data_IF_680982483478
#
_entry.id   IF_680982483478
#
_cell.length_a   1.000
_cell.length_b   1.000
_cell.length_c   1.000
_cell.angle_alpha   90.00
_cell.angle_beta   90.00
_cell.angle_gamma   90.00
#
_symmetry.space_group_name_H-M   'P 1'
#
loop_
_entity.id
_entity.type
_entity.pdbx_description
1 polymer ?
#
# COMPACT_ATOMS: atom_id res chain seq x y z
N UNK A 1 8.30 29.18 20.72
CA UNK A 1 8.73 27.61 19.45
C UNK A 1 7.77 26.14 21.06
N UNK A 2 7.27 25.72 20.42
CA UNK A 2 6.95 24.60 21.80
C UNK A 2 8.21 23.24 21.93
N UNK A 3 8.71 23.17 23.30
CA UNK A 3 9.79 22.47 23.42
C UNK A 3 9.27 20.53 22.65
N UNK A 4 7.97 20.87 22.75
CA UNK A 4 8.00 19.45 21.78
C UNK A 4 8.42 18.56 20.93
N UNK A 5 9.01 17.40 21.17
CA UNK A 5 9.82 16.78 20.37
C UNK A 5 8.56 16.53 18.99
N UNK A 6 7.59 16.45 18.92
CA UNK A 6 6.21 16.99 17.71
C UNK A 6 6.69 17.76 16.63
N UNK A 7 7.06 19.21 17.43
CA UNK A 7 7.35 20.10 16.76
C UNK A 7 8.87 20.20 16.48
N UNK A 8 9.64 19.06 16.20
CA UNK A 8 10.82 19.13 16.36
C UNK A 8 11.18 18.55 14.42
N UNK A 9 12.09 19.32 13.70
CA UNK A 9 12.36 18.57 12.48
C UNK A 9 12.73 16.71 12.53
N UNK A 10 12.27 16.02 11.73
CA UNK A 10 12.87 15.06 11.61
C UNK A 10 13.20 14.14 10.21
N UNK A 11 13.99 13.71 9.74
CA UNK A 11 14.64 12.77 9.19
C UNK A 11 14.19 11.80 8.55
N UNK A 12 13.61 11.36 7.71
CA UNK A 12 12.37 10.17 7.08
C UNK A 12 13.13 10.02 5.91
N UNK A 13 13.76 8.73 5.17
CA UNK A 13 14.40 8.49 4.58
C UNK A 13 15.44 9.57 4.03
N UNK A 14 14.82 9.90 2.63
CA UNK A 14 15.27 11.57 2.10
C UNK A 14 14.75 12.40 2.39
N UNK A 15 13.95 12.77 2.59
CA UNK A 15 12.80 13.64 3.41
C UNK A 15 13.21 14.35 4.84
N UNK A 16 13.20 15.70 4.83
CA UNK A 16 13.55 16.39 5.62
C UNK A 16 12.04 17.14 6.67
N UNK A 17 11.10 16.26 6.91
CA UNK A 17 10.11 16.83 7.60
C UNK A 17 10.32 17.84 8.73
N UNK A 18 9.48 18.85 8.84
CA UNK A 18 9.90 20.09 9.63
C UNK A 18 8.95 19.60 11.42
N UNK A 19 7.95 18.73 10.85
CA UNK A 19 7.24 18.42 12.48
C UNK A 19 7.07 16.68 12.48
N UNK A 20 6.61 16.46 13.33
CA UNK A 20 6.45 14.83 13.14
C UNK A 20 5.05 14.45 13.16
N UNK A 21 4.24 15.82 12.89
CA UNK A 21 2.77 15.17 12.96
C UNK A 21 2.61 15.60 11.24
N UNK A 22 1.76 13.89 10.48
CA UNK A 22 1.71 13.65 9.37
C UNK A 22 0.26 13.27 9.19
N UNK A 23 0.23 12.84 7.69
CA UNK A 23 -0.98 12.74 7.05
C UNK A 23 -1.27 11.13 6.84
N UNK A 24 -2.41 10.74 7.94
CA UNK A 24 -2.26 8.64 7.68
C UNK A 24 -3.18 8.40 6.28
N UNK A 25 -2.81 8.06 5.89
CA UNK A 25 -3.41 7.20 4.41
C UNK A 25 -4.77 7.19 4.37
N UNK A 26 -5.81 7.12 4.02
CA UNK A 26 -7.08 7.95 4.37
C UNK A 26 -7.95 7.78 2.55
N UNK A 27 -8.41 6.50 2.43
CA UNK A 27 -9.35 6.18 0.90
C UNK A 27 -10.54 6.75 1.29
N UNK A 28 -10.92 7.87 0.20
CA UNK A 28 -11.85 8.98 0.11
C UNK A 28 -12.70 8.68 -1.16
N UNK A 29 -12.78 7.38 -1.98
CA UNK A 29 -13.48 6.91 -3.18
C UNK A 29 -13.63 8.38 -4.10
N UNK A 30 -13.10 9.53 -4.55
CA UNK A 30 -13.17 10.62 -5.18
C UNK A 30 -12.29 10.26 -6.42
N UNK A 31 -11.56 9.42 -6.93
CA UNK A 31 -10.95 8.90 -8.16
C UNK A 31 -12.14 9.20 -9.42
N UNK A 32 -11.81 9.03 -10.53
CA UNK A 32 -12.69 8.95 -11.83
C UNK A 32 -13.04 7.38 -11.77
N UNK A 33 -14.05 6.88 -12.36
CA UNK A 33 -14.46 5.40 -12.79
C UNK A 33 -12.98 4.64 -13.42
N UNK A 34 -12.45 5.44 -14.52
CA UNK A 34 -11.61 4.36 -14.66
C UNK A 34 -9.95 5.20 -13.56
N UNK A 35 -10.35 5.33 -12.52
CA UNK A 35 -9.39 5.38 -11.47
C UNK A 35 -8.49 6.48 -11.43
N UNK A 36 -8.65 7.19 -11.74
CA UNK A 36 -7.95 8.46 -12.75
C UNK A 36 -8.02 9.62 -11.23
N UNK A 37 -7.30 10.26 -10.71
CA UNK A 37 -7.14 11.19 -9.82
C UNK A 37 -7.42 12.52 -10.62
N UNK A 38 -8.40 13.31 -9.71
CA UNK A 38 -8.69 14.71 -10.06
C UNK A 38 -8.54 16.00 -9.60
N UNK A 39 -8.97 17.19 -9.94
CA UNK A 39 -8.66 18.61 -9.59
C UNK A 39 -9.23 17.93 -8.54
N UNK A 40 -9.93 17.64 -7.78
CA UNK A 40 -11.09 17.65 -6.52
C UNK A 40 -9.76 16.69 -5.21
N UNK A 41 -8.95 16.07 -5.94
CA UNK A 41 -8.14 15.26 -5.33
C UNK A 41 -6.91 16.11 -4.86
N UNK A 42 -6.35 16.94 -5.99
CA UNK A 42 -5.20 18.16 -5.93
C UNK A 42 -5.41 18.98 -4.91
N UNK A 43 -6.81 19.71 -5.18
CA UNK A 43 -7.08 20.51 -4.04
C UNK A 43 -7.06 19.78 -2.57
N UNK A 44 -7.66 18.41 -2.43
CA UNK A 44 -8.03 18.23 -1.32
C UNK A 44 -6.19 17.95 -0.07
N UNK A 45 -5.43 17.38 -1.31
CA UNK A 45 -4.22 16.91 -0.79
C UNK A 45 -3.31 18.65 -0.60
N UNK A 46 -3.57 19.28 -1.01
CA UNK A 46 -3.03 20.55 -1.41
C UNK A 46 -3.28 21.58 0.33
N UNK A 47 -4.00 21.56 0.44
CA UNK A 47 -5.17 21.53 1.81
C UNK A 47 -4.82 21.30 2.83
N UNK A 48 -4.15 20.05 2.86
CA UNK A 48 -3.34 19.05 3.93
C UNK A 48 -1.92 19.47 4.12
N UNK A 49 -1.17 20.10 2.66
CA UNK A 49 0.13 21.00 2.85
C UNK A 49 -0.10 21.63 3.19
N UNK A 50 -1.03 22.49 3.83
CA UNK A 50 -0.91 23.77 4.57
C UNK A 50 0.32 24.32 5.48
N UNK A 51 1.15 23.17 6.00
CA UNK A 51 2.69 23.58 6.85
C UNK A 51 3.40 22.80 6.15
N UNK A 52 4.66 23.98 5.41
CA UNK A 52 6.24 23.32 4.76
C UNK A 52 6.37 22.14 5.54
N UNK A 53 6.95 21.06 5.26
CA UNK A 53 7.53 20.29 5.70
C UNK A 53 6.85 19.47 6.39
N UNK A 54 5.65 19.23 5.53
CA UNK A 54 4.36 17.84 6.49
C UNK A 54 4.93 16.77 5.33
N UNK A 55 4.73 15.45 6.08
CA UNK A 55 4.79 14.43 5.33
C UNK A 55 2.94 13.91 4.87
N UNK A 56 2.61 13.94 3.99
CA UNK A 56 1.18 13.07 3.48
C UNK A 56 1.77 11.67 3.06
N UNK A 57 0.85 10.93 3.39
CA UNK A 57 0.64 9.32 2.86
C UNK A 57 -0.45 9.64 1.99
N UNK A 58 -0.34 8.63 0.94
CA UNK A 58 -2.31 9.36 0.07
C UNK A 58 -2.80 8.19 0.77
N UNK A 59 -4.02 8.10 -0.27
CA UNK A 59 -4.97 6.87 -0.11
C UNK A 59 -4.76 5.53 -1.03
N UNK A 60 -4.92 4.54 -0.46
CA UNK A 60 -4.56 3.03 -0.84
C UNK A 60 -4.88 3.26 -2.63
N UNK A 61 -4.00 3.27 -3.43
CA UNK A 61 -3.67 3.45 -4.48
C UNK A 61 -3.60 1.57 -5.43
N UNK A 62 -4.04 1.53 -6.09
CA UNK A 62 -4.42 0.05 -6.82
C UNK A 62 -2.99 -0.03 -7.50
N UNK A 63 -1.98 -0.86 -7.67
CA UNK A 63 -0.84 -1.13 -8.45
C UNK A 63 -1.40 -1.52 -9.87
N UNK A 64 -2.69 -2.63 -10.13
CA UNK A 64 -2.87 -2.91 -11.21
C UNK A 64 -4.01 -2.63 -11.51
N UNK A 65 -4.76 -3.41 -12.74
CA UNK A 65 -6.07 -3.87 -13.03
C UNK A 65 -6.51 -4.70 -11.82
N UNK A 66 -5.69 -6.41 -12.01
CA UNK A 66 -5.94 -7.32 -11.47
C UNK A 66 -5.80 -7.35 -10.12
N UNK A 67 -5.29 -6.33 -9.56
CA UNK A 67 -5.34 -5.32 -7.89
C UNK A 67 -7.00 -5.27 -7.39
N UNK A 68 -7.58 -4.66 -8.78
CA UNK A 68 -9.12 -3.93 -8.42
C UNK A 68 -9.97 -4.68 -7.10
N UNK A 69 -11.16 -4.84 -8.52
CA UNK A 69 -12.29 -4.91 -8.16
C UNK A 69 -12.91 -4.83 -6.45
N UNK A 70 -12.57 -3.80 -5.61
CA UNK A 70 -12.89 -3.36 -4.85
C UNK A 70 -13.21 -2.36 -4.68
N UNK A 71 -13.28 -1.13 -4.15
CA UNK A 71 -13.74 -0.03 -3.79
C UNK A 71 -13.57 0.78 -4.80
N UNK A 72 -15.13 1.14 -5.54
CA UNK A 72 -15.34 2.20 -6.95
C UNK A 72 -14.62 3.54 -6.62
N UNK A 73 -14.13 3.87 -7.67
CA UNK A 73 -13.33 5.41 -7.42
C UNK A 73 -12.16 5.81 -6.28
N UNK A 74 -11.77 4.52 -6.39
CA UNK A 74 -10.40 4.20 -5.32
C UNK A 74 -9.57 4.72 -6.89
N UNK A 75 -8.18 5.54 -6.64
CA UNK A 75 -7.34 5.53 -7.55
C UNK A 75 -6.24 4.48 -7.97
N UNK A 76 -5.69 4.48 -8.96
CA UNK A 76 -5.04 3.20 -9.19
C UNK A 76 -3.02 4.19 -10.08
N UNK A 77 -2.30 3.83 -10.45
CA UNK A 77 -0.87 3.63 -10.80
C UNK A 77 -0.65 3.18 -11.53
N UNK A 78 -1.39 2.44 -12.64
CA UNK A 78 -0.33 1.32 -13.57
C UNK A 78 -0.23 2.12 -15.09
N UNK A 79 -0.78 3.30 -15.38
CA UNK A 79 -1.30 3.72 -16.80
C UNK A 79 -0.49 5.80 -16.87
N UNK A 80 -0.30 5.35 -17.85
CA UNK A 80 0.31 6.57 -18.38
C UNK A 80 -0.92 8.06 -17.19
N UNK A 81 -1.67 7.84 -18.00
CA UNK A 81 -2.99 9.13 -17.24
C UNK A 81 -2.66 9.85 -15.98
N UNK A 82 -3.33 8.43 -15.29
CA UNK A 82 -3.21 7.92 -13.86
C UNK A 82 -1.62 8.56 -13.43
N UNK A 83 -0.57 8.54 -14.03
CA UNK A 83 1.03 9.10 -13.37
C UNK A 83 0.73 10.51 -13.73
N UNK A 84 0.36 10.73 -14.97
CA UNK A 84 0.06 12.45 -15.17
C UNK A 84 -1.11 13.42 -13.73
N UNK A 85 -2.28 12.70 -14.09
CA UNK A 85 -2.88 13.18 -12.86
C UNK A 85 -2.33 13.24 -11.56
N UNK A 86 -1.70 11.86 -10.93
CA UNK A 86 -0.97 11.78 -10.13
C UNK A 86 0.02 13.37 -10.03
N UNK A 87 0.80 13.54 -10.82
CA UNK A 87 1.92 14.25 -11.41
C UNK A 87 1.29 16.18 -11.03
N UNK A 88 0.03 15.99 -10.96
CA UNK A 88 -0.49 17.50 -10.90
C UNK A 88 -0.75 17.54 -8.91
N UNK A 89 -0.94 16.30 -8.67
CA UNK A 89 -1.48 16.35 -7.16
C UNK A 89 -0.35 16.66 -6.62
N UNK A 90 1.44 15.77 -6.67
CA UNK A 90 2.48 15.62 -6.40
C UNK A 90 2.94 17.68 -6.20
N UNK A 91 2.62 17.89 -7.66
CA UNK A 91 3.31 19.43 -7.56
C UNK A 91 2.94 20.27 -6.50
N UNK A 92 1.59 20.10 -6.59
CA UNK A 92 1.13 20.77 -5.78
C UNK A 92 1.27 20.55 -4.41
N UNK A 93 1.50 19.81 -3.64
CA UNK A 93 2.06 19.43 -2.45
C UNK A 93 3.47 20.15 -2.32
N UNK A 94 4.18 19.85 -3.19
CA UNK A 94 5.45 20.32 -3.60
C UNK A 94 6.07 21.80 -3.50
N UNK A 95 5.00 22.37 -4.59
CA UNK A 95 4.75 23.75 -4.67
C UNK A 95 4.43 24.18 -2.97
N UNK A 96 3.60 23.84 -1.93
CA UNK A 96 3.11 24.41 -0.80
C UNK A 96 4.96 23.64 0.55
N UNK A 97 5.84 22.98 -0.21
CA UNK A 97 6.96 23.06 0.60
C UNK A 97 7.10 21.82 1.31
N UNK A 98 5.73 20.54 1.17
CA UNK A 98 5.52 19.69 2.01
C UNK A 98 5.58 18.15 0.90
N UNK A 99 6.21 16.86 1.30
CA UNK A 99 6.16 15.81 0.84
C UNK A 99 5.54 14.81 0.94
N UNK A 100 5.07 13.79 -0.20
CA UNK A 100 3.80 13.14 -0.17
C UNK A 100 4.64 11.51 -0.33
N UNK A 101 4.32 10.71 -0.07
CA UNK A 101 3.98 9.28 -0.44
C UNK A 101 3.05 8.63 -0.79
N UNK A 102 2.94 8.03 -1.71
CA UNK A 102 1.67 6.88 -2.37
C UNK A 102 1.80 5.45 -1.88
N UNK A 103 0.77 5.19 -1.00
CA UNK A 103 0.61 3.98 -0.20
C UNK A 103 -0.45 2.81 -1.81
N UNK A 104 0.69 2.22 -1.79
CA UNK A 104 0.36 1.09 -2.87
C UNK A 104 -0.18 -0.17 -2.66
N UNK A 105 -1.56 -1.03 -2.96
CA UNK A 105 -2.04 -1.97 -2.06
C UNK A 105 -2.60 -2.49 -3.15
N UNK A 106 -3.46 -4.12 -2.91
CA UNK A 106 -3.98 -4.79 -3.65
C UNK A 106 -5.06 -5.60 -2.96
N UNK A 107 -6.13 -5.91 -3.40
CA UNK A 107 -7.66 -5.72 -2.24
C UNK A 107 -7.89 -7.01 -1.78
N UNK A 108 -6.99 -8.18 -2.89
CA UNK A 108 -7.21 -9.44 -2.70
C UNK A 108 -8.66 -9.75 -2.37
N UNK A 109 -8.49 -10.72 -1.11
CA UNK A 109 -10.33 -10.92 -0.69
C UNK A 109 -11.24 -10.69 -0.09
N UNK A 110 -10.45 -8.78 0.15
CA UNK A 110 -11.59 -7.58 0.22
C UNK A 110 -11.90 -6.97 -0.90
N UNK A 111 -12.06 -7.54 -1.86
CA UNK A 111 -13.00 -7.12 -2.86
C UNK A 111 -14.23 -7.06 -3.07
N UNK A 112 -14.84 -6.23 -3.58
CA UNK A 112 -16.52 -6.14 -3.21
C UNK A 112 -17.08 -6.89 -4.70
N UNK A 113 -17.88 -7.95 -4.77
CA UNK A 113 -18.44 -9.30 -6.15
C UNK A 113 -18.83 -7.99 -6.84
N UNK A 114 -19.83 -7.24 -6.83
CA UNK A 114 -20.23 -6.30 -7.65
C UNK A 114 -19.60 -5.44 -8.44
N UNK A 115 -18.26 -4.54 -7.65
CA UNK A 115 -17.17 -3.82 -8.89
C UNK A 115 -16.26 -5.01 -9.22
N UNK A 116 -15.82 -6.03 -8.70
CA UNK A 116 -15.33 -7.31 -9.60
C UNK A 116 -15.61 -7.81 -10.54
N UNK A 117 -17.45 -7.91 -10.68
CA UNK A 117 -18.05 -7.95 -11.68
C UNK A 117 -17.83 -7.29 -12.96
N UNK A 118 -18.73 -6.23 -12.31
CA UNK A 118 -18.15 -4.60 -13.65
C UNK A 118 -16.58 -4.56 -13.61
N UNK A 119 -15.29 -4.85 -12.93
CA UNK A 119 -14.22 -4.70 -13.75
C UNK A 119 -13.90 -6.21 -14.42
N UNK A 120 -14.60 -6.60 -14.75
CA UNK A 120 -14.22 -8.53 -15.31
C UNK A 120 -12.99 -8.91 -14.12
N UNK A 121 -12.90 -9.06 -13.15
CA UNK A 121 -11.56 -9.07 -11.99
C UNK A 121 -12.04 -10.40 -11.00
N UNK A 122 -11.21 -11.81 -11.24
CA UNK A 122 -11.49 -12.18 -10.47
C UNK A 122 -10.82 -11.91 -9.26
N UNK A 123 -12.08 -12.57 -7.73
CA UNK A 123 -11.69 -11.97 -6.53
C UNK A 123 -10.78 -13.46 -6.03
N UNK A 124 -9.45 -13.12 -5.85
CA UNK A 124 -8.33 -13.43 -5.35
C UNK A 124 -7.20 -13.13 -3.64
N UNK A 125 -7.03 -14.25 -3.50
CA UNK A 125 -6.26 -14.42 -2.44
C UNK A 125 -5.12 -15.59 -1.96
N UNK A 126 -4.24 -15.92 -0.93
CA UNK A 126 -3.68 -16.62 -0.79
C UNK A 126 -4.53 -17.88 -0.65
N UNK A 127 -5.33 -17.85 -0.14
CA UNK A 127 -6.39 -18.97 -0.39
C UNK A 127 -7.95 -19.10 -0.41
N UNK A 128 -8.38 -20.18 -0.69
CA UNK A 128 -9.78 -19.94 -1.30
C UNK A 128 -11.04 -19.60 0.87
N UNK A 129 -10.46 -18.54 0.95
CA UNK A 129 -10.71 -18.47 2.60
C UNK A 129 -11.71 -17.30 2.49
N UNK A 130 -13.08 -17.02 2.57
CA UNK A 130 -13.69 -15.61 2.31
C UNK A 130 -13.22 -14.96 4.11
N UNK A 131 -13.66 -13.55 3.79
CA UNK A 131 -13.76 -12.81 5.22
C UNK A 131 -15.31 -13.11 5.70
N UNK A 132 -15.11 -13.20 6.83
CA UNK A 132 -16.70 -13.54 7.41
C UNK A 132 -17.45 -12.92 7.15
N UNK A 133 -18.56 -13.08 7.05
CA UNK A 133 -19.83 -12.30 6.30
C UNK A 133 -20.42 -11.65 5.10
N UNK A 134 -19.15 -12.03 4.40
CA UNK A 134 -18.49 -11.40 2.67
C UNK A 134 -19.45 -12.62 1.80
N UNK A 135 -19.91 -12.29 1.04
CA UNK A 135 -20.67 -12.54 -0.22
C UNK A 135 -19.44 -13.26 -1.23
N UNK A 136 -18.29 -12.35 -0.91
CA UNK A 136 -17.28 -12.48 -2.17
C UNK A 136 -16.58 -13.91 -1.90
N UNK A 137 -16.38 -14.65 -3.12
CA UNK A 137 -15.29 -16.26 -3.18
C UNK A 137 -14.31 -16.06 -3.68
N UNK A 138 -13.09 -15.64 -2.79
CA UNK A 138 -11.50 -15.69 -3.73
C UNK A 138 -11.59 -17.17 -4.19
N UNK A 139 -10.05 -17.26 -5.08
CA UNK A 139 -9.59 -17.83 -5.50
C UNK A 139 -8.20 -17.80 -4.72
N UNK A 140 -7.81 -19.14 -4.96
CA UNK A 140 -6.37 -19.00 -4.31
C UNK A 140 -5.22 -18.82 -5.74
N UNK A 141 -4.84 -18.03 -5.45
CA UNK A 141 -3.61 -17.66 -6.36
C UNK A 141 -3.02 -18.57 -7.02
N UNK A 142 -2.08 -18.55 -7.96
CA UNK A 142 -1.51 -19.29 -8.87
C UNK A 142 0.04 -18.32 -8.47
N UNK A 143 0.87 -19.48 -8.87
CA UNK A 143 2.86 -18.84 -8.18
C UNK A 143 2.92 -17.65 -9.56
N UNK A 144 2.51 -17.92 -10.35
CA UNK A 144 2.68 -16.96 -12.01
C UNK A 144 2.26 -15.58 -11.44
N UNK A 145 0.34 -15.52 -10.68
CA UNK A 145 0.04 -14.65 -10.40
C UNK A 145 1.01 -13.93 -9.14
N UNK A 146 0.92 -14.20 -8.56
CA UNK A 146 1.95 -13.49 -7.41
C UNK A 146 3.17 -13.05 -7.73
N UNK A 147 4.02 -13.79 -9.07
CA UNK A 147 5.32 -13.40 -9.34
C UNK A 147 4.53 -11.93 -10.58
N UNK A 148 3.41 -12.11 -11.10
CA UNK A 148 3.06 -10.69 -11.71
C UNK A 148 2.60 -10.09 -10.69
N UNK A 149 2.02 -10.58 -9.12
CA UNK A 149 1.76 -9.12 -8.27
C UNK A 149 2.80 -8.58 -7.77
N UNK A 150 4.03 -9.30 -7.93
CA UNK A 150 5.19 -8.52 -7.39
C UNK A 150 5.60 -7.72 -7.94
N UNK A 151 5.98 -7.71 -9.76
CA UNK A 151 6.03 -6.92 -10.82
C UNK A 151 5.17 -5.89 -10.55
N UNK A 152 3.92 -5.91 -10.67
CA UNK A 152 2.59 -4.66 -10.34
C UNK A 152 3.35 -3.63 -9.17
N UNK A 153 3.48 -3.75 -8.10
CA UNK A 153 4.00 -2.95 -6.96
C UNK A 153 5.25 -2.47 -7.64
N UNK A 154 6.28 -3.36 -8.24
CA UNK A 154 7.06 -2.55 -9.21
C UNK A 154 7.28 -1.52 -9.67
N UNK A 155 6.56 -1.81 -10.97
CA UNK A 155 5.66 -0.97 -11.97
C UNK A 155 5.15 0.26 -11.60
N UNK A 156 4.48 -0.09 -10.35
CA UNK A 156 3.69 0.93 -9.39
C UNK A 156 4.11 1.96 -8.84
N UNK A 157 5.77 1.51 -8.20
CA UNK A 157 6.29 2.59 -7.50
C UNK A 157 7.69 2.93 -8.70
N UNK A 158 7.76 2.42 -9.57
CA UNK A 158 8.76 3.51 -10.26
C UNK A 158 7.43 4.15 -11.17
N UNK A 159 6.45 3.86 -11.87
CA UNK A 159 5.36 4.97 -11.96
C UNK A 159 4.85 6.34 -11.03
N UNK A 160 5.23 5.99 -9.51
CA UNK A 160 5.18 6.85 -8.46
C UNK A 160 6.05 7.47 -8.56
N UNK A 161 7.29 7.43 -9.16
CA UNK A 161 8.75 8.06 -9.10
C UNK A 161 8.82 8.89 -10.19
N UNK A 162 7.70 8.71 -11.32
CA UNK A 162 7.74 9.45 -13.07
C UNK A 162 6.50 10.48 -12.20
N UNK A 163 5.73 9.87 -11.24
CA UNK A 163 4.32 10.81 -10.95
C UNK A 163 4.84 12.19 -9.70
N UNK A 164 6.22 12.03 -9.61
CA UNK A 164 6.81 12.87 -8.99
C UNK A 164 6.03 12.51 -7.34
N UNK A 165 6.27 11.39 -6.97
CA UNK A 165 6.71 11.01 -5.10
C UNK A 165 7.64 11.51 -4.83
N UNK A 166 7.67 10.91 -2.99
CA UNK A 166 8.94 10.91 -2.44
C UNK A 166 9.43 9.85 -2.23
N UNK A 167 8.18 9.02 -2.29
CA UNK A 167 8.41 7.54 -1.72
C UNK A 167 7.22 7.08 -2.04
N UNK A 168 7.02 5.82 -1.52
CA UNK A 168 6.08 4.60 -1.55
C UNK A 168 6.05 3.79 -0.23
N UNK A 169 4.66 3.78 0.31
CA UNK A 169 4.58 3.07 1.50
C UNK A 169 3.74 1.48 0.93
N UNK A 170 4.00 0.51 1.11
CA UNK A 170 3.65 -0.34 0.56
C UNK A 170 2.71 -1.17 1.88
N UNK A 171 1.60 -1.82 1.19
CA UNK A 171 0.11 -1.77 2.21
C UNK A 171 0.17 -3.32 3.07
N UNK A 172 0.89 -3.61 3.95
CA UNK A 172 1.17 -4.83 4.40
C UNK A 172 0.10 -5.33 5.68
N UNK A 173 -1.27 -4.54 5.54
CA UNK A 173 -1.97 -4.16 6.42
C UNK A 173 -3.52 -3.93 6.31
N UNK A 174 -4.45 -4.20 7.87
CA UNK A 174 -5.85 -4.23 7.13
C UNK A 174 -6.64 -5.15 6.50
N UNK A 175 -6.11 -6.51 6.52
CA UNK A 175 -6.91 -7.73 6.01
C UNK A 175 -6.49 -7.06 4.09
N UNK A 176 -5.85 -6.61 3.20
CA UNK A 176 -5.68 -6.54 2.31
C UNK A 176 -4.76 -7.68 1.86
N UNK A 177 -4.75 -8.17 0.53
CA UNK A 177 -3.87 -8.74 -0.27
C UNK A 177 -2.69 -9.18 0.38
N UNK A 178 -1.24 -8.57 0.83
CA UNK A 178 -0.35 -8.67 1.52
C UNK A 178 -0.17 -8.96 3.07
N UNK A 179 -1.29 -8.47 3.95
CA UNK A 179 -1.24 -8.82 5.19
C UNK A 179 -2.65 -10.47 4.78
N UNK A 180 -3.57 -10.55 3.86
CA UNK A 180 -3.50 -11.70 3.83
C UNK A 180 -2.76 -13.05 3.88
N UNK A 181 -1.50 -12.60 3.23
CA UNK A 181 -0.49 -13.89 2.59
C UNK A 181 0.32 -13.79 3.98
N UNK A 182 0.67 -12.93 5.03
CA UNK A 182 0.99 -12.80 5.99
C UNK A 182 0.46 -14.00 7.21
N UNK A 183 -0.82 -13.84 7.33
CA UNK A 183 -1.87 -14.50 8.54
C UNK A 183 -1.84 -15.96 7.81
N UNK A 184 -1.97 -16.72 9.08
CA UNK A 184 -2.19 -17.90 8.60
C UNK A 184 -3.92 -18.23 8.98
N UNK A 185 -4.66 -17.12 9.00
CA UNK A 185 -6.24 -17.39 9.26
C UNK A 185 -6.74 -16.70 8.27
N UNK A 186 -5.69 -16.71 6.95
CA UNK A 186 -6.15 -16.41 5.58
C UNK A 186 -5.48 -17.22 4.39
N UNK A 187 -4.00 -17.34 4.93
CA UNK A 187 -3.03 -18.01 4.47
C UNK A 187 -2.92 -19.36 4.95
N UNK A 188 -3.79 -20.66 3.96
CA UNK A 188 -3.44 -21.81 4.14
C UNK A 188 -2.93 -22.63 3.40
N UNK A 189 -1.79 -22.02 2.54
CA UNK A 189 -1.27 -22.17 1.56
C UNK A 189 0.03 -23.54 2.07
N UNK A 190 0.28 -24.40 1.15
CA UNK A 190 1.62 -25.79 1.29
C UNK A 190 2.37 -25.32 0.05
N UNK A 191 2.63 -24.40 -0.31
CA UNK A 191 3.55 -24.23 -1.30
C UNK A 191 4.92 -22.82 -0.40
N UNK A 192 5.76 -22.43 -1.49
CA UNK A 192 6.95 -21.62 -0.81
C UNK A 192 6.11 -20.30 -0.51
N UNK A 193 4.95 -19.83 -0.27
CA UNK A 193 4.32 -18.64 -0.37
C UNK A 193 3.25 -19.11 1.22
N UNK A 194 3.23 -20.32 1.83
CA UNK A 194 2.55 -20.54 2.87
C UNK A 194 3.27 -21.62 3.96
N UNK A 195 2.34 -22.18 4.81
CA UNK A 195 3.24 -23.40 5.64
C UNK A 195 3.67 -22.71 6.76
N UNK A 196 4.87 -21.80 6.99
CA UNK A 196 5.76 -21.45 7.97
C UNK A 196 5.63 -19.92 7.69
N UNK A 197 6.05 -19.57 8.37
CA UNK A 197 6.29 -17.93 9.11
C UNK A 197 6.97 -17.33 7.88
N UNK A 198 8.23 -17.96 7.67
CA UNK A 198 9.38 -17.15 6.59
C UNK A 198 8.75 -17.51 4.85
N UNK A 199 7.96 -18.45 4.68
CA UNK A 199 7.15 -18.77 3.84
C UNK A 199 5.59 -17.72 3.33
N UNK A 200 5.34 -17.12 4.40
CA UNK A 200 4.09 -16.15 4.79
C UNK A 200 4.73 -14.88 4.71
N UNK A 201 5.94 -14.55 5.03
CA UNK A 201 6.33 -13.16 4.73
C UNK A 201 7.09 -12.87 3.26
N UNK A 202 7.10 -14.28 2.78
CA UNK A 202 7.89 -14.48 1.26
C UNK A 202 7.46 -13.25 0.41
N UNK A 203 6.19 -13.32 -0.07
CA UNK A 203 5.80 -12.45 -0.71
C UNK A 203 5.87 -10.66 -0.35
N UNK A 204 5.68 -10.16 0.25
CA UNK A 204 6.17 -8.76 1.26
C UNK A 204 7.39 -8.94 1.12
N UNK A 205 8.07 -9.40 1.40
CA UNK A 205 9.62 -9.18 1.68
C UNK A 205 10.15 -9.54 -0.14
N UNK A 206 9.46 -10.15 -1.29
CA UNK A 206 9.97 -10.18 -2.56
C UNK A 206 9.93 -8.75 -2.79
N UNK A 207 8.48 -8.19 -2.82
CA UNK A 207 8.22 -6.58 -3.11
C UNK A 207 8.96 -5.61 -2.37
N UNK A 208 9.53 -5.78 -1.16
CA UNK A 208 10.01 -4.75 -0.49
C UNK A 208 11.50 -4.99 -1.24
N UNK A 209 12.29 -5.89 -1.25
CA UNK A 209 13.24 -5.65 -1.81
C UNK A 209 13.36 -5.66 -3.12
N UNK A 210 12.34 -5.84 -4.29
CA UNK A 210 12.62 -5.59 -5.30
C UNK A 210 12.19 -3.94 -5.77
N UNK A 211 11.46 -3.33 -5.01
CA UNK A 211 11.23 -2.00 -4.96
C UNK A 211 12.24 -1.16 -4.10
N UNK A 212 13.09 -1.55 -3.33
CA UNK A 212 14.06 -0.48 -2.98
C UNK A 212 15.28 -0.83 -4.07
N UNK A 213 15.37 -1.94 -5.03
CA UNK A 213 16.20 -2.17 -5.83
C UNK A 213 16.28 -1.37 -6.70
N UNK A 214 14.74 -0.86 -6.96
CA UNK A 214 14.42 0.15 -8.40
C UNK A 214 14.06 1.67 -7.76
N UNK A 215 14.00 1.77 -7.10
CA UNK A 215 13.74 3.27 -6.42
C UNK A 215 14.63 3.90 -4.70
N UNK A 216 15.67 2.67 -4.42
CA UNK A 216 16.12 3.16 -3.05
C UNK A 216 15.17 2.98 -1.59
N UNK A 217 15.87 2.42 -0.73
CA UNK A 217 15.17 1.89 0.45
C UNK A 217 14.65 3.16 1.08
N UNK A 218 15.41 4.53 0.87
CA UNK A 218 15.18 5.37 1.37
C UNK A 218 13.72 6.19 1.10
N UNK A 219 13.25 5.85 0.02
CA UNK A 219 11.54 6.11 -0.78
C UNK A 219 11.35 5.07 -0.56
N UNK A 220 11.43 3.84 0.52
CA UNK A 220 10.37 2.94 0.87
C UNK A 220 10.01 2.67 1.88
N UNK A 221 8.63 2.64 2.60
CA UNK A 221 8.05 2.63 3.69
C UNK A 221 7.24 1.19 3.81
N UNK A 222 6.74 0.70 4.82
CA UNK A 222 5.68 -0.39 4.68
C UNK A 222 4.85 -0.23 6.10
N UNK A 223 3.77 -0.72 6.05
CA UNK A 223 2.31 -0.17 6.88
C UNK A 223 2.28 -1.54 7.43
N UNK A 224 1.81 -2.02 9.09
CA UNK A 224 1.66 -3.33 9.35
C UNK A 224 0.28 -2.88 10.26
N UNK A 225 -0.47 -3.81 10.31
CA UNK A 225 -1.41 -4.16 11.75
C UNK A 225 -1.34 -5.25 12.25
N UNK A 226 -0.18 -5.02 13.06
CA UNK A 226 -0.29 -6.90 13.99
C UNK A 226 -1.53 -7.27 14.71
N UNK A 227 -1.97 -6.48 15.29
CA UNK A 227 -3.21 -6.53 16.40
C UNK A 227 -4.85 -6.73 15.57
N UNK A 228 -4.41 -5.97 14.61
CA UNK A 228 -6.00 -5.61 13.91
C UNK A 228 -6.86 -7.23 13.63
N UNK A 229 -8.31 -6.88 13.91
CA UNK A 229 -9.47 -8.01 13.98
C UNK A 229 -9.76 -7.65 12.17
N UNK A 230 -9.84 -6.39 11.73
CA UNK A 230 -10.17 -5.88 10.17
C UNK A 230 -10.16 -6.98 9.60
N UNK A 231 -11.09 -6.94 8.86
CA UNK A 231 -11.56 -8.20 7.55
C UNK A 231 -10.98 -9.60 8.11
N UNK A 232 -11.62 -10.19 9.36
CA UNK A 232 -11.51 -11.30 9.64
C UNK A 232 -9.38 -11.73 9.46
N UNK A 233 -8.90 -10.76 9.69
CA UNK A 233 -7.74 -10.66 10.63
C UNK A 233 -7.47 -11.02 11.79
N UNK A 234 -6.19 -11.19 12.09
CA UNK A 234 -5.65 -12.03 13.83
C UNK A 234 -5.47 -13.21 13.95
N UNK A 235 -4.40 -13.27 13.63
CA UNK A 235 -3.44 -14.24 14.40
C UNK A 235 -4.07 -14.82 15.75
N UNK A 236 -4.26 -16.03 15.88
CA UNK A 236 -3.79 -16.12 17.30
C UNK A 236 -2.63 -15.74 18.16
N UNK A 237 -1.14 -15.59 17.79
CA UNK A 237 0.02 -15.21 18.36
C UNK A 237 1.08 -14.53 17.22
N UNK A 238 0.53 -13.27 16.79
CA UNK A 238 0.55 -12.56 15.67
C UNK A 238 2.62 -12.40 15.72
N UNK A 239 2.92 -12.03 17.12
CA UNK A 239 4.24 -11.97 17.51
C UNK A 239 5.00 -12.80 16.87
N UNK A 240 5.39 -13.99 16.85
CA UNK A 240 6.28 -14.73 15.90
C UNK A 240 6.22 -14.20 14.10
N UNK A 241 4.93 -14.30 13.58
CA UNK A 241 4.53 -13.98 12.13
C UNK A 241 5.03 -12.31 12.38
N UNK A 242 5.31 -11.15 12.93
CA UNK A 242 5.17 -9.86 12.64
C UNK A 242 6.71 -9.54 12.90
N UNK A 243 7.67 -10.34 13.58
CA UNK A 243 8.79 -10.03 14.18
C UNK A 243 9.37 -10.47 12.70
N UNK A 244 9.02 -11.42 12.37
CA UNK A 244 10.01 -11.66 11.40
C UNK A 244 9.88 -11.03 9.70
N UNK A 245 8.62 -10.43 9.47
CA UNK A 245 8.99 -9.57 8.59
C UNK A 245 9.35 -7.99 9.14
N UNK A 246 9.14 -7.55 10.25
CA UNK A 246 9.74 -6.37 10.77
C UNK A 246 11.41 -6.75 10.53
N UNK A 247 12.18 -7.86 10.95
CA UNK A 247 13.29 -7.98 10.90
C UNK A 247 13.27 -8.13 9.59
N UNK A 248 13.31 -8.89 8.57
CA UNK A 248 13.47 -8.55 7.25
C UNK A 248 13.25 -7.35 6.67
N UNK A 249 11.94 -6.44 6.74
CA UNK A 249 12.14 -5.30 6.14
C UNK A 249 13.60 -3.89 6.90
N UNK A 250 14.05 -4.13 8.32
CA UNK A 250 15.08 -3.46 9.34
C UNK A 250 15.82 -3.57 8.06
N UNK A 251 16.07 -4.99 7.90
CA UNK A 251 17.52 -5.39 6.84
C UNK A 251 17.94 -4.35 5.85
N UNK A 252 16.58 -3.75 5.23
CA UNK A 252 16.40 -3.31 4.11
C UNK A 252 16.97 -1.92 3.84
N UNK A 253 16.63 -1.45 5.32
CA UNK A 253 17.23 -0.04 5.47
C UNK A 253 16.24 1.29 5.32
N UNK A 254 14.45 0.67 5.27
CA UNK A 254 13.60 0.97 4.67
C UNK A 254 13.32 2.91 5.06
N UNK A 255 12.62 3.59 4.67
CA UNK A 255 12.70 4.85 4.88
C UNK A 255 11.71 5.03 6.41
N UNK A 256 10.70 4.30 6.50
CA UNK A 256 9.99 3.93 7.70
C UNK A 256 9.37 2.67 7.86
N UNK A 257 8.97 2.10 9.44
CA UNK A 257 7.96 1.22 9.32
C UNK A 257 6.48 1.85 10.01
#
# INVERSE_FOLDING_TARGET
MSESRLFQPMKIGNIKAQHRVGMAPLTRLRSSIDRVPNALMKEYYGQRASIPGTLIITEGTLVSPAAGGGFARTPGIWNQEQVNAWKEITDEVHRKGSFIFVQLFAMGRAATVEVARDEGIDIIGPSAIPIEGSPAQPRAMSLEEIHEMVEAFVIASENAMKAGFDGVEIHGANGYLLDQFLQDVSNQRNDKYGGSIENRSRLITEILERTVQVIGPERVGIRLSPWSTFQSMRMKDPIPQFTDIIEKASRLNLAYL
#
